data_IF_444002956660
#
_entry.id   IF_444002956660
#
_cell.length_a   1.000
_cell.length_b   1.000
_cell.length_c   1.000
_cell.angle_alpha   90.00
_cell.angle_beta   90.00
_cell.angle_gamma   90.00
#
_symmetry.space_group_name_H-M   'P 1'
#
loop_
_entity.id
_entity.type
_entity.pdbx_description
1 polymer ?
#
# COMPACT_ATOMS: atom_id res chain seq x y z
N UNK A 1 -2.15 16.09 -2.03
CA UNK A 1 -1.89 16.99 -2.23
C UNK A 1 -0.76 17.08 -0.88
N UNK A 2 -0.08 16.87 0.37
CA UNK A 2 0.55 17.30 1.12
C UNK A 2 0.76 15.58 1.55
N UNK A 3 0.62 14.25 1.46
CA UNK A 3 1.38 13.26 1.79
C UNK A 3 2.34 13.05 1.21
N UNK A 4 2.97 13.01 -0.33
CA UNK A 4 3.95 13.09 -0.46
C UNK A 4 5.48 13.91 0.04
N UNK A 5 4.96 15.17 0.56
CA UNK A 5 5.97 15.88 0.61
C UNK A 5 6.35 16.01 2.01
N UNK A 6 5.36 15.71 3.27
CA UNK A 6 5.56 15.46 4.25
C UNK A 6 6.45 13.83 4.63
N UNK A 7 6.68 12.92 3.68
CA UNK A 7 7.48 11.83 3.35
C UNK A 7 8.41 12.02 3.43
N UNK A 8 8.44 12.83 2.50
CA UNK A 8 10.25 13.74 1.83
C UNK A 8 10.88 14.14 3.24
N UNK A 9 10.11 15.19 3.48
CA UNK A 9 10.52 15.93 5.00
C UNK A 9 11.03 15.87 5.66
N UNK A 10 10.21 14.94 6.38
CA UNK A 10 10.33 14.27 7.59
C UNK A 10 11.21 13.30 8.22
N UNK A 11 11.65 13.16 9.58
CA UNK A 11 12.43 12.17 9.42
C UNK A 11 12.05 10.73 9.70
N UNK A 12 12.88 9.99 9.51
CA UNK A 12 13.03 8.58 8.73
C UNK A 12 11.89 7.70 9.79
N UNK A 13 12.48 7.35 11.46
CA UNK A 13 11.12 7.35 12.01
C UNK A 13 10.07 8.12 12.15
N UNK A 14 10.09 9.34 11.89
CA UNK A 14 8.49 9.83 12.19
C UNK A 14 7.50 9.46 10.62
N UNK A 15 8.25 9.25 9.84
CA UNK A 15 7.86 8.94 8.77
C UNK A 15 7.04 7.27 8.63
N UNK A 16 7.87 6.55 9.76
CA UNK A 16 7.66 5.01 9.85
C UNK A 16 6.22 5.04 10.46
N UNK A 17 6.43 5.73 11.42
CA UNK A 17 4.66 5.97 12.49
C UNK A 17 3.80 6.40 11.89
N UNK A 18 4.11 7.84 11.37
CA UNK A 18 2.92 8.26 10.34
C UNK A 18 2.13 7.69 9.50
N UNK A 19 2.92 6.52 8.76
CA UNK A 19 2.86 5.46 7.26
C UNK A 19 1.99 4.42 8.24
N UNK A 20 1.87 4.07 9.45
CA UNK A 20 1.01 2.91 9.94
C UNK A 20 -0.03 3.44 11.05
N UNK A 21 0.87 3.76 11.75
CA UNK A 21 0.02 3.68 13.42
C UNK A 21 -1.74 4.67 12.94
N UNK A 22 -1.69 5.86 12.45
CA UNK A 22 -2.74 6.56 12.07
C UNK A 22 -3.46 5.61 11.10
N UNK A 23 -2.74 5.18 10.27
CA UNK A 23 -3.50 4.63 8.77
C UNK A 23 -4.64 3.35 9.64
N UNK A 24 -3.88 2.56 10.67
CA UNK A 24 -4.68 1.74 11.58
C UNK A 24 -5.57 2.00 11.99
N UNK A 25 -5.26 3.32 13.01
CA UNK A 25 -6.24 3.74 13.86
C UNK A 25 -7.81 4.34 13.33
N UNK A 26 -7.49 4.96 12.36
CA UNK A 26 -8.76 5.32 11.22
C UNK A 26 -9.41 4.31 10.68
N UNK A 27 -7.94 2.88 10.32
CA UNK A 27 -9.17 2.27 8.94
C UNK A 27 -9.95 1.02 10.32
N UNK A 28 -9.48 0.97 11.59
CA UNK A 28 -10.23 0.62 12.33
C UNK A 28 -11.81 1.17 13.49
N UNK A 29 -11.63 2.36 13.32
CA UNK A 29 -12.76 3.14 13.92
C UNK A 29 -13.70 3.77 12.39
N UNK A 30 -13.05 3.13 11.97
CA UNK A 30 -14.19 3.47 10.13
C UNK A 30 -14.73 1.92 9.78
N UNK A 31 -14.15 1.09 10.55
CA UNK A 31 -14.79 -0.21 10.44
C UNK A 31 -15.92 -0.55 11.33
N UNK A 32 -15.66 -0.10 12.74
CA UNK A 32 -16.71 0.23 13.58
C UNK A 32 -17.71 1.39 13.31
N UNK A 33 -17.23 2.55 13.31
CA UNK A 33 -18.34 3.45 12.36
C UNK A 33 -19.45 2.88 11.30
N UNK A 34 -18.76 2.02 10.53
CA UNK A 34 -19.48 1.71 9.03
C UNK A 34 -20.26 0.57 9.53
N UNK A 35 -19.85 -0.44 11.23
CA UNK A 35 -21.40 -1.41 11.49
C UNK A 35 -22.43 -0.98 11.84
N UNK A 36 -21.66 0.26 12.67
CA UNK A 36 -22.94 1.01 13.31
C UNK A 36 -23.91 1.82 13.08
N UNK A 37 -23.18 2.44 12.04
CA UNK A 37 -23.98 3.58 11.41
C UNK A 37 -24.58 3.33 9.64
N UNK A 38 -23.88 2.16 9.31
CA UNK A 38 -24.37 2.36 8.22
C UNK A 38 -25.45 1.66 7.70
N UNK A 39 -26.62 2.32 7.80
CA UNK A 39 -28.19 1.99 6.94
C UNK A 39 -28.60 2.10 5.83
N UNK A 40 -28.17 2.78 5.22
CA UNK A 40 -27.99 3.70 3.69
C UNK A 40 -27.13 3.61 2.37
N UNK A 41 -26.26 2.42 2.21
CA UNK A 41 -25.82 2.43 1.44
C UNK A 41 -24.50 3.64 0.69
N UNK A 42 -25.10 4.75 1.31
CA UNK A 42 -24.45 6.49 0.71
C UNK A 42 -22.90 6.21 0.79
N UNK A 43 -22.30 5.75 2.27
CA UNK A 43 -20.90 5.79 2.72
C UNK A 43 -20.14 4.36 1.99
N UNK A 44 -20.79 3.48 1.11
CA UNK A 44 -20.53 2.84 0.63
C UNK A 44 -20.00 2.78 -0.94
N UNK A 45 -20.72 3.95 -1.33
CA UNK A 45 -20.86 4.21 -2.40
C UNK A 45 -19.44 5.41 -2.70
N UNK A 46 -19.32 6.03 -1.45
CA UNK A 46 -18.39 7.06 -1.29
C UNK A 46 -16.77 6.50 -1.34
N UNK A 47 -16.92 5.15 -0.82
CA UNK A 47 -15.81 3.83 -0.61
C UNK A 47 -15.25 3.87 -1.79
N UNK A 48 -16.06 3.45 -2.76
CA UNK A 48 -16.14 2.86 -3.72
C UNK A 48 -15.31 3.83 -4.78
N UNK A 49 -15.98 5.03 -4.84
CA UNK A 49 -15.06 6.09 -6.06
C UNK A 49 -13.75 5.70 -5.23
N UNK A 50 -13.91 6.45 -3.90
CA UNK A 50 -12.14 6.63 -2.88
C UNK A 50 -10.87 5.81 -3.92
N UNK A 51 -12.03 4.82 -2.89
CA UNK A 51 -11.00 3.61 -3.49
C UNK A 51 -10.24 3.43 -4.63
N UNK A 52 -11.46 3.57 -6.27
CA UNK A 52 -10.59 3.29 -7.33
C UNK A 52 -9.73 4.51 -7.63
N UNK A 53 -9.90 6.03 -7.12
CA UNK A 53 -9.11 7.10 -7.27
C UNK A 53 -7.87 7.16 -6.61
N UNK A 54 -8.05 6.33 -5.66
CA UNK A 54 -7.11 6.30 -4.78
C UNK A 54 -5.75 4.80 -5.44
N UNK A 55 -6.38 3.49 -6.07
CA UNK A 55 -5.90 3.00 -6.53
C UNK A 55 -4.63 3.46 -7.79
N UNK A 56 -5.48 4.16 -9.01
CA UNK A 56 -5.18 4.70 -10.17
C UNK A 56 -4.25 5.63 -9.94
N UNK A 57 -4.64 6.85 -8.37
CA UNK A 57 -3.51 7.93 -8.44
C UNK A 57 -2.34 7.63 -7.57
N UNK A 58 -2.30 6.30 -6.85
CA UNK A 58 -1.25 5.97 -6.40
C UNK A 58 0.05 4.84 -7.11
N UNK A 59 -0.96 4.19 -8.26
CA UNK A 59 -0.18 3.33 -9.01
C UNK A 59 0.67 4.65 -10.24
N UNK A 60 -0.20 5.30 -10.88
CA UNK A 60 0.15 6.92 -12.07
C UNK A 60 1.21 7.65 -11.11
N UNK A 61 0.98 8.05 -10.19
CA UNK A 61 2.06 8.82 -9.66
C UNK A 61 3.18 8.46 -9.09
N UNK A 62 3.37 6.82 -8.30
CA UNK A 62 4.29 6.24 -8.26
C UNK A 62 5.24 6.11 -9.45
N UNK A 63 5.18 6.07 -10.82
CA UNK A 63 5.53 5.52 -11.46
C UNK A 63 6.61 6.67 -12.36
N UNK A 64 6.06 7.61 -12.14
CA UNK A 64 6.66 9.48 -12.09
C UNK A 64 7.70 9.89 -11.36
N UNK A 65 8.19 9.21 -10.13
CA UNK A 65 8.74 9.60 -9.15
C UNK A 65 10.23 9.00 -9.68
N UNK A 66 11.64 10.12 -9.09
CA UNK A 66 12.59 9.59 -9.39
C UNK A 66 13.82 9.48 -7.87
N UNK A 67 13.03 10.35 -6.82
CA UNK A 67 13.48 10.08 -5.48
C UNK A 67 12.92 8.87 -4.43
N UNK A 68 14.07 7.92 -3.86
CA UNK A 68 13.20 6.87 -3.37
C UNK A 68 12.14 6.87 -2.51
N UNK A 69 12.32 7.85 -1.58
CA UNK A 69 10.97 7.85 -0.50
C UNK A 69 9.13 8.43 -1.11
N UNK A 70 9.41 8.78 -2.35
CA UNK A 70 8.03 9.31 -3.18
C UNK A 70 7.35 8.45 -3.62
N UNK A 71 7.82 7.20 -4.40
CA UNK A 71 6.99 6.46 -4.70
C UNK A 71 6.66 5.58 -3.67
N UNK A 72 7.64 5.50 -2.50
CA UNK A 72 6.69 4.81 -1.46
C UNK A 72 5.63 5.63 -0.69
N UNK A 73 6.21 6.64 -0.87
CA UNK A 73 4.93 7.77 -0.49
C UNK A 73 3.22 7.24 -1.32
N UNK A 74 3.54 7.44 -2.57
CA UNK A 74 2.78 7.47 -3.53
C UNK A 74 2.23 5.83 -3.65
N UNK A 75 2.76 5.21 -3.17
CA UNK A 75 2.33 3.44 -2.83
C UNK A 75 1.58 3.23 -2.01
N UNK A 76 1.84 3.63 -1.08
CA UNK A 76 0.74 3.56 0.43
C UNK A 76 -0.38 4.08 0.36
N UNK A 77 -0.60 5.32 -0.40
CA UNK A 77 -1.72 5.82 -1.18
C UNK A 77 -2.59 5.03 -1.94
N UNK A 78 -1.68 4.37 -2.56
CA UNK A 78 -2.57 3.02 -3.50
C UNK A 78 -3.27 2.22 -2.48
N UNK A 79 -1.95 2.01 -1.72
CA UNK A 79 -3.11 0.44 -0.41
C UNK A 79 -3.75 0.52 0.38
N UNK A 80 -3.92 2.33 0.85
CA UNK A 80 -4.82 2.57 1.60
C UNK A 80 -6.22 2.54 0.54
N UNK A 81 -5.96 2.28 -0.88
CA UNK A 81 -7.08 1.85 -1.52
C UNK A 81 -7.80 1.01 -1.64
N UNK A 82 -7.11 -0.16 -2.12
CA UNK A 82 -6.92 -1.49 -2.07
C UNK A 82 -7.55 -1.96 -0.10
N UNK A 83 -6.86 -1.53 0.71
CA UNK A 83 -7.92 -1.37 2.16
C UNK A 83 -9.49 -1.17 1.95
N UNK A 84 -9.73 0.08 0.95
CA UNK A 84 -11.05 0.62 0.79
C UNK A 84 -11.80 -0.05 0.08
N UNK A 85 -11.54 -0.67 -0.95
CA UNK A 85 -12.12 -1.57 -2.05
C UNK A 85 -13.12 -2.77 -0.52
N UNK A 86 -12.25 -3.10 0.44
CA UNK A 86 -12.38 -4.19 1.71
C UNK A 86 -13.93 -3.29 2.34
N UNK A 87 -14.47 -2.60 2.62
CA UNK A 87 -15.47 -1.14 3.23
C UNK A 87 -16.72 -1.39 1.96
N UNK A 88 -16.37 -1.33 0.73
CA UNK A 88 -17.87 -0.83 -0.03
C UNK A 88 -18.04 -1.97 -0.13
N UNK A 89 -17.73 -3.15 0.42
CA UNK A 89 -19.01 -4.62 0.72
C UNK A 89 -19.97 -4.12 1.82
N UNK A 90 -21.57 -4.21 1.34
CA UNK A 90 -22.60 -4.19 2.26
C UNK A 90 -23.02 -5.52 3.32
N UNK A 91 -22.52 -6.47 2.87
CA UNK A 91 -23.43 -7.54 3.72
C UNK A 91 -22.12 -7.84 4.76
N UNK A 92 -23.19 -8.97 5.63
CA UNK A 92 -22.61 -9.78 6.85
C UNK A 92 -21.29 -10.27 6.77
N UNK A 93 -20.80 -10.69 5.27
CA UNK A 93 -19.38 -10.92 5.36
C UNK A 93 -18.78 -9.75 5.30
N UNK A 94 -18.82 -8.60 5.85
CA UNK A 94 -17.64 -7.78 6.31
C UNK A 94 -16.79 -8.43 7.48
N UNK A 95 -16.73 -9.26 8.32
CA UNK A 95 -16.00 -9.68 8.92
C UNK A 95 -14.62 -10.60 8.37
N UNK A 96 -14.57 -10.60 7.09
CA UNK A 96 -13.58 -11.15 6.62
C UNK A 96 -12.80 -10.55 5.86
N UNK A 97 -12.88 -9.23 5.96
CA UNK A 97 -11.79 -7.92 6.09
C UNK A 97 -11.30 -7.90 6.86
N UNK A 98 -11.36 -8.44 8.31
CA UNK A 98 -10.11 -8.58 9.19
C UNK A 98 -8.84 -9.05 8.96
N UNK A 99 -8.35 -10.25 8.82
CA UNK A 99 -7.35 -10.28 8.28
C UNK A 99 -6.46 -9.84 7.26
N UNK A 100 -7.32 -8.91 6.54
CA UNK A 100 -6.25 -7.82 5.59
C UNK A 100 -5.77 -7.05 6.14
N UNK A 101 -6.15 -6.35 7.06
CA UNK A 101 -5.22 -5.00 8.22
C UNK A 101 -4.08 -5.79 8.25
N UNK A 102 -3.69 -7.32 9.24
CA UNK A 102 -2.83 -8.23 9.83
C UNK A 102 -1.46 -8.08 8.50
N UNK A 103 -1.71 -8.40 7.38
CA UNK A 103 -1.12 -8.41 5.91
C UNK A 103 -0.70 -7.36 5.97
N UNK A 104 -1.29 -6.08 5.79
CA UNK A 104 -0.88 -4.61 5.49
C UNK A 104 -0.14 -3.83 6.78
N UNK A 105 -0.11 -4.61 7.97
CA UNK A 105 0.58 -4.17 8.97
C UNK A 105 2.27 -5.38 8.32
N UNK A 106 2.14 -6.14 8.48
CA UNK A 106 3.52 -6.77 7.81
C UNK A 106 4.25 -6.14 6.47
N UNK A 107 3.47 -5.47 5.71
CA UNK A 107 3.69 -5.39 4.41
C UNK A 107 4.65 -3.86 4.59
N UNK A 108 3.55 -2.92 5.84
CA UNK A 108 4.42 -1.53 5.83
C UNK A 108 5.52 -1.67 7.05
N UNK A 109 5.31 -2.21 7.93
CA UNK A 109 6.38 -2.79 9.24
C UNK A 109 7.90 -2.34 8.88
N UNK A 110 8.17 -3.50 7.53
CA UNK A 110 9.16 -3.75 7.29
C UNK A 110 10.47 -2.87 6.06
N UNK A 111 8.98 -1.30 5.84
CA UNK A 111 9.68 -0.77 4.79
C UNK A 111 10.15 0.44 5.36
N UNK A 112 9.79 0.64 6.57
CA UNK A 112 9.84 1.73 7.20
C UNK A 112 11.45 1.66 8.20
N UNK A 113 11.22 0.83 8.90
CA UNK A 113 12.16 0.39 10.05
C UNK A 113 13.35 -0.20 10.01
N UNK A 114 13.48 -0.96 8.79
CA UNK A 114 15.49 -1.75 8.85
C UNK A 114 15.25 -1.29 7.40
N UNK A 115 14.83 -0.67 6.55
CA UNK A 115 15.35 -0.38 4.82
C UNK A 115 16.31 1.15 5.12
N UNK A 116 14.84 2.29 5.17
CA UNK A 116 15.28 3.52 5.45
C UNK A 116 16.64 3.91 6.24
N UNK A 117 16.30 3.61 7.63
CA UNK A 117 17.88 3.92 8.59
C UNK A 117 18.94 3.28 7.93
N UNK A 118 19.32 2.09 7.25
CA UNK A 118 20.31 1.51 6.37
C UNK A 118 20.87 2.48 5.37
N UNK A 119 19.77 2.88 4.48
CA UNK A 119 19.88 4.07 3.16
C UNK A 119 20.58 5.06 3.26
N UNK A 120 20.36 5.73 5.06
CA UNK A 120 20.50 7.23 5.53
C UNK A 120 22.12 7.16 5.42
N UNK A 121 22.42 6.14 6.40
CA UNK A 121 24.15 5.82 6.42
C UNK A 121 25.01 5.76 5.25
N UNK A 122 24.22 5.51 3.89
CA UNK A 122 24.92 5.55 2.52
C UNK A 122 24.48 6.91 1.46
N UNK A 123 23.62 7.61 2.27
CA UNK A 123 23.37 9.36 1.36
C UNK A 123 22.08 9.00 0.43
N UNK A 124 21.68 7.24 0.02
CA UNK A 124 21.28 7.33 -1.12
C UNK A 124 19.81 8.35 -0.98
N UNK A 125 19.38 9.29 -2.22
CA UNK A 125 18.34 9.66 -2.34
C UNK A 125 17.33 9.66 -3.73
N UNK A 126 18.58 9.19 -4.75
CA UNK A 126 17.72 9.03 -5.89
C UNK A 126 17.60 7.44 -6.18
N UNK A 127 16.86 7.09 -7.14
CA UNK A 127 16.72 5.84 -7.30
C UNK A 127 17.80 4.81 -8.43
N UNK A 128 18.56 5.97 -8.88
CA UNK A 128 19.96 5.71 -9.01
C UNK A 128 20.75 4.91 -8.48
N UNK A 129 20.99 5.89 -7.05
CA UNK A 129 21.80 5.28 -6.27
C UNK A 129 21.91 3.97 -5.34
N UNK A 130 20.57 3.69 -5.47
CA UNK A 130 20.60 1.80 -5.17
C UNK A 130 21.25 0.55 -5.67
N UNK A 131 21.59 1.48 -7.23
CA UNK A 131 22.24 0.27 -7.94
C UNK A 131 23.68 -0.08 -7.17
N UNK A 132 24.34 0.78 -6.19
CA UNK A 132 25.25 0.80 -5.38
C UNK A 132 24.99 -0.41 -4.10
N UNK A 133 24.17 -0.05 -3.59
CA UNK A 133 23.38 -0.57 -2.31
C UNK A 133 23.64 -2.19 -2.54
N UNK A 134 23.25 -2.78 -3.68
CA UNK A 134 23.90 -4.27 -3.82
C UNK A 134 25.11 -4.61 -3.91
N UNK A 135 26.06 -3.87 -4.17
CA UNK A 135 27.76 -4.00 -3.90
C UNK A 135 27.86 -3.73 -2.53
N UNK A 136 27.91 -2.61 -1.84
CA UNK A 136 28.18 -1.76 -0.59
C UNK A 136 27.63 -2.81 0.40
N UNK A 137 26.15 -3.12 0.72
CA UNK A 137 25.54 -3.95 1.23
C UNK A 137 24.45 -4.58 1.04
N UNK A 138 24.79 -6.21 0.67
CA UNK A 138 23.96 -6.97 -0.35
C UNK A 138 22.78 -7.53 0.48
N UNK A 139 22.84 -7.63 2.22
CA UNK A 139 21.85 -8.12 2.80
C UNK A 139 20.54 -7.02 2.95
N UNK A 140 21.17 -5.52 2.82
CA UNK A 140 19.99 -4.48 2.60
C UNK A 140 18.88 -4.41 1.41
N UNK A 141 19.87 -4.94 0.38
CA UNK A 141 19.74 -4.39 -0.86
C UNK A 141 18.38 -6.11 -1.08
N UNK A 142 18.91 -7.30 -0.60
CA UNK A 142 17.93 -8.26 -0.64
C UNK A 142 16.27 -7.94 0.11
N UNK A 143 16.75 -7.65 0.78
CA UNK A 143 15.63 -7.09 1.97
C UNK A 143 14.95 -6.16 1.36
N UNK A 144 15.63 -5.05 0.94
CA UNK A 144 14.84 -4.73 -0.07
C UNK A 144 13.96 -4.79 -1.57
N UNK A 145 14.38 -5.38 -1.93
CA UNK A 145 14.05 -6.19 -3.35
C UNK A 145 12.97 -7.29 -2.63
N UNK A 146 12.96 -8.11 -1.74
CA UNK A 146 12.04 -8.43 -1.02
C UNK A 146 10.92 -8.07 -0.86
N UNK A 147 11.08 -6.70 -0.27
CA UNK A 147 9.67 -6.11 0.59
C UNK A 147 9.21 -5.25 -0.45
N UNK A 148 10.12 -5.02 -1.61
CA UNK A 148 9.12 -4.60 -2.67
C UNK A 148 8.45 -4.97 -3.77
N UNK A 149 9.26 -6.50 -3.88
CA UNK A 149 8.25 -7.42 -4.61
C UNK A 149 7.07 -8.04 -3.87
N UNK A 150 7.28 -7.91 -2.55
CA UNK A 150 5.98 -8.33 -1.41
C UNK A 150 5.22 -7.11 -1.70
N UNK A 151 5.39 -5.87 -2.17
CA UNK A 151 4.42 -4.91 -2.50
C UNK A 151 3.75 -4.35 -3.84
N UNK A 152 4.60 -5.41 -4.89
CA UNK A 152 4.20 -5.79 -6.32
C UNK A 152 3.13 -6.46 -6.38
N UNK A 153 3.37 -7.47 -5.16
CA UNK A 153 2.56 -8.72 -4.50
C UNK A 153 2.84 -9.65 -5.76
N UNK A 154 3.71 -9.80 -5.75
CA UNK A 154 4.28 -11.82 -6.83
C UNK A 154 3.99 -12.66 -5.90
N UNK A 155 3.26 -13.68 -6.92
CA UNK A 155 2.76 -14.94 -6.40
C UNK A 155 2.88 -15.61 -4.92
N UNK A 156 4.62 -15.63 -4.60
CA UNK A 156 5.10 -16.30 -3.31
C UNK A 156 5.29 -15.34 -2.24
N UNK A 157 4.67 -14.13 -2.39
CA UNK A 157 4.98 -12.95 -1.28
C UNK A 157 3.75 -12.97 -0.09
N UNK A 158 3.57 -12.10 0.62
CA UNK A 158 2.48 -12.02 2.06
C UNK A 158 1.44 -11.08 1.09
N UNK A 159 2.27 -10.18 0.05
CA UNK A 159 1.17 -9.05 -0.69
C UNK A 159 0.71 -9.16 -1.92
N UNK A 160 0.86 -10.67 -2.52
CA UNK A 160 -0.04 -10.72 -2.91
C UNK A 160 -1.58 -11.68 -2.32
N UNK A 161 -1.18 -12.38 -1.81
CA UNK A 161 -2.25 -13.24 -0.66
C UNK A 161 -3.05 -12.32 -0.41
N UNK A 162 -2.79 -11.28 0.38
CA UNK A 162 -3.41 -9.62 0.68
C UNK A 162 -4.44 -9.38 -0.21
N UNK A 163 -3.89 -9.19 -1.80
CA UNK A 163 -4.67 -8.23 -3.03
C UNK A 163 -5.24 -9.24 -3.21
N UNK A 164 -5.38 -10.81 -3.21
CA UNK A 164 -5.78 -11.60 -3.62
C UNK A 164 -7.06 -11.65 -3.06
N UNK A 165 -7.07 -11.97 -1.54
CA UNK A 165 -8.10 -12.35 -0.47
C UNK A 165 -8.85 -11.15 -0.58
N UNK A 166 -8.27 -9.70 -1.11
CA UNK A 166 -9.53 -8.55 -1.02
C UNK A 166 -9.86 -9.00 -2.20
N UNK A 167 -9.96 -9.39 -3.65
CA UNK A 167 -10.52 -9.51 -4.93
C UNK A 167 -11.50 -10.59 -4.74
N UNK A 168 -10.95 -11.49 -3.91
CA UNK A 168 -11.96 -12.71 -4.15
C UNK A 168 -13.25 -11.98 -3.24
N UNK A 169 -12.69 -11.27 -2.12
CA UNK A 169 -14.27 -10.95 -1.31
C UNK A 169 -15.06 -9.74 -1.91
N UNK A 170 -13.99 -8.99 -2.75
CA UNK A 170 -14.94 -8.05 -3.65
C UNK A 170 -15.51 -8.59 -4.52
N UNK A 171 -15.48 -9.71 -5.74
CA UNK A 171 -16.13 -10.34 -6.40
C UNK A 171 -17.22 -11.06 -5.41
N UNK A 172 -17.10 -11.68 -4.40
CA UNK A 172 -18.20 -12.17 -3.08
C UNK A 172 -19.24 -11.55 -3.35
N UNK A 173 -19.07 -9.90 -3.00
CA UNK A 173 -19.87 -9.26 -2.67
C UNK A 173 -20.79 -8.33 -4.13
N UNK A 174 -20.84 -8.90 -5.11
CA UNK A 174 -21.03 -8.38 -6.57
C UNK A 174 -20.17 -6.73 -6.72
N UNK A 175 -19.10 -6.60 -6.26
CA UNK A 175 -18.53 -5.26 -6.70
C UNK A 175 -17.11 -5.76 -7.56
N UNK A 176 -17.72 -6.22 -9.12
CA UNK A 176 -17.29 -6.67 -9.94
C UNK A 176 -16.40 -5.56 -10.60
N UNK A 177 -16.36 -4.49 -10.78
CA UNK A 177 -16.19 -3.50 -11.48
C UNK A 177 -14.52 -3.05 -10.42
N UNK A 178 -14.53 -3.22 -9.28
CA UNK A 178 -13.26 -2.99 -8.41
C UNK A 178 -12.06 -4.31 -8.37
N UNK A 179 -12.61 -5.19 -9.02
CA UNK A 179 -11.17 -6.35 -9.29
C UNK A 179 -10.85 -6.34 -10.32
N UNK A 180 -11.11 -5.87 -11.29
CA UNK A 180 -11.16 -5.60 -12.61
C UNK A 180 -9.34 -4.35 -13.12
N UNK A 181 -9.92 -3.39 -12.34
CA UNK A 181 -9.43 -1.82 -11.90
C UNK A 181 -8.22 -2.36 -10.99
N UNK A 182 -8.35 -2.99 -9.57
CA UNK A 182 -7.09 -3.42 -8.64
C UNK A 182 -5.96 -4.43 -9.23
N UNK A 183 -6.39 -5.71 -10.48
CA UNK A 183 -5.47 -5.84 -11.10
C UNK A 183 -4.86 -5.59 -11.92
N UNK A 184 -5.49 -4.17 -12.84
CA UNK A 184 -4.75 -3.46 -13.92
C UNK A 184 -4.05 -2.60 -12.91
N UNK A 185 -3.95 -1.89 -11.48
CA UNK A 185 -3.96 -1.54 -10.97
C UNK A 185 -2.44 -1.82 -10.50
N UNK A 186 -2.49 -3.13 -10.06
CA UNK A 186 -1.61 -3.88 -9.60
C UNK A 186 -0.37 -4.39 -10.23
N UNK A 187 -0.82 -4.51 -12.32
CA UNK A 187 0.47 -4.89 -13.29
C UNK A 187 1.12 -3.53 -13.46
N UNK A 188 0.58 -2.61 -12.76
CA UNK A 188 1.34 -1.25 -13.39
C UNK A 188 2.04 -1.13 -11.88
N UNK A 189 2.01 -1.16 -10.77
CA UNK A 189 2.61 -1.24 -9.82
C UNK A 189 4.08 -2.11 -9.75
N UNK A 190 3.67 -3.29 -10.24
CA UNK A 190 4.69 -4.32 -10.64
C UNK A 190 5.80 -3.61 -11.60
N UNK A 191 5.43 -3.24 -12.65
CA UNK A 191 6.01 -2.52 -13.10
C UNK A 191 6.69 -1.26 -12.65
N UNK A 192 6.08 -0.52 -12.50
CA UNK A 192 7.00 0.33 -11.11
C UNK A 192 7.90 0.06 -10.11
N UNK A 193 7.62 -1.11 -9.63
CA UNK A 193 8.57 -1.70 -8.86
C UNK A 193 9.87 -2.53 -9.58
N UNK A 194 9.61 -2.92 -10.66
CA UNK A 194 10.64 -3.62 -11.65
C UNK A 194 11.49 -2.57 -11.98
N UNK A 195 11.59 -1.23 -11.91
CA UNK A 195 12.21 -0.43 -12.01
C UNK A 195 13.43 0.41 -10.67
N UNK A 196 12.67 -0.54 -9.79
CA UNK A 196 13.39 -0.49 -8.69
C UNK A 196 14.97 -1.81 -9.05
N UNK A 197 16.41 -1.54 -8.70
CA UNK A 197 17.26 -2.15 -9.27
C UNK A 197 16.79 -3.30 -7.58
#
# INVERSE_FOLDING_TARGET
MWAPDIYEGSPTPVTAFLSIAPKISISANMSRVSIVASYGGTLQQIFFFCSIASMILGALAAMAQTKVKRPLAHSSIGHVGYIRTGFSCGNHRRNSITPNWYIYLCINDDRCIRIVPALRQTRVKYIADLGALAKTNPISAMTFSITMFSYAGIPPLAGFCSKFYLFFAALGCGAYFLAPVGVVTSVIGRWAAGRLP
#
